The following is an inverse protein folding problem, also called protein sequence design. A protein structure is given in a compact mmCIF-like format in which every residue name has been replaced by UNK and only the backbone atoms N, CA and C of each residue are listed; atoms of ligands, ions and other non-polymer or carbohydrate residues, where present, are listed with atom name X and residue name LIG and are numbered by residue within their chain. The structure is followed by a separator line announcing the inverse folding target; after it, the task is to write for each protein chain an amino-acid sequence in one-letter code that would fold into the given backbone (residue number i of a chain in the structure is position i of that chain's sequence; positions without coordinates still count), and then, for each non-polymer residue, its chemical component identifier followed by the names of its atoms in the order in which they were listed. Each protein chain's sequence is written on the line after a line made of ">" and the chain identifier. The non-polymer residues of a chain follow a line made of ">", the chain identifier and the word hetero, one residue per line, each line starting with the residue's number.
data_IF_733384955942
#
_entry.id   IF_733384955942
#
_cell.length_a   1.000
_cell.length_b   1.000
_cell.length_c   1.000
_cell.angle_alpha   90.00
_cell.angle_beta   90.00
_cell.angle_gamma   90.00
#
_symmetry.space_group_name_H-M   'P 1'
#
loop_
_entity.id
_entity.type
_entity.pdbx_description
1 polymer ?
#
# COMPACT_ATOMS: atom_id res chain seq x y z
N UNK A 1 11.53 -4.25 -16.06
CA UNK A 1 11.14 -5.55 -15.39
C UNK A 1 10.05 -5.22 -14.29
N UNK A 2 9.01 -6.01 -14.23
CA UNK A 2 7.75 -5.57 -13.58
C UNK A 2 8.44 -5.69 -11.87
N UNK A 3 7.52 -5.10 -10.67
CA UNK A 3 7.89 -4.71 -9.65
C UNK A 3 6.74 -4.47 -8.64
N UNK A 4 7.09 -4.89 -7.59
CA UNK A 4 5.98 -4.80 -6.35
C UNK A 4 5.86 -3.92 -5.37
N UNK A 5 5.20 -3.37 -4.90
CA UNK A 5 5.36 -3.00 -3.35
C UNK A 5 4.07 -4.02 -3.07
N UNK A 6 4.83 -3.48 -1.00
CA UNK A 6 3.57 -4.10 -0.22
C UNK A 6 3.64 -2.97 0.70
N UNK A 7 2.69 -2.72 1.20
CA UNK A 7 2.42 -1.89 2.33
C UNK A 7 1.73 -2.61 3.77
N UNK A 8 1.68 -3.01 4.65
CA UNK A 8 1.54 -3.07 5.57
C UNK A 8 0.96 -1.89 7.16
N UNK A 9 -0.17 -2.62 7.14
CA UNK A 9 -1.25 -1.33 8.02
C UNK A 9 -1.72 -2.32 9.12
N UNK A 10 -1.87 -0.99 10.36
CA UNK A 10 -2.96 -1.61 11.19
C UNK A 10 -3.89 -0.93 11.34
N UNK A 11 -5.19 -0.93 11.29
CA UNK A 11 -6.14 0.52 11.73
C UNK A 11 -6.66 0.41 12.99
N UNK A 12 -6.99 1.34 13.61
CA UNK A 12 -7.51 1.31 14.81
C UNK A 12 -8.75 0.96 15.10
N UNK A 13 -9.22 0.53 16.33
CA UNK A 13 -10.41 0.19 16.23
C UNK A 13 -11.46 1.04 16.43
N UNK A 14 -12.58 0.38 15.23
CA UNK A 14 -13.89 0.90 15.10
C UNK A 14 -13.20 1.82 13.63
N UNK A 15 -12.41 1.68 13.12
CA UNK A 15 -11.78 2.67 11.82
C UNK A 15 -11.52 1.91 10.67
N UNK A 16 -12.16 0.96 10.55
CA UNK A 16 -11.90 0.05 9.42
C UNK A 16 -12.27 0.20 8.26
N UNK A 17 -13.77 0.41 8.32
CA UNK A 17 -14.96 1.16 7.18
C UNK A 17 -13.91 2.60 6.76
N UNK A 18 -13.86 3.78 7.40
CA UNK A 18 -13.26 4.75 7.06
C UNK A 18 -12.02 4.44 6.35
N UNK A 19 -11.20 3.58 6.89
CA UNK A 19 -9.87 3.32 6.48
C UNK A 19 -10.21 2.63 4.68
N UNK A 20 -11.07 1.76 4.71
CA UNK A 20 -11.54 1.55 3.09
C UNK A 20 -12.20 2.22 2.74
N UNK A 21 -12.84 2.79 2.91
CA UNK A 21 -13.92 3.89 2.22
C UNK A 21 -12.77 4.70 1.74
N UNK A 22 -11.67 5.33 2.44
CA UNK A 22 -10.77 5.97 1.68
C UNK A 22 -9.84 5.56 0.52
N UNK A 23 -9.62 4.69 0.23
CA UNK A 23 -9.09 3.75 -0.42
C UNK A 23 -9.94 3.23 -1.59
N UNK A 24 -11.40 3.47 -1.29
CA UNK A 24 -12.03 3.53 -2.25
C UNK A 24 -12.14 4.34 -3.45
N UNK A 25 -12.35 5.69 -2.40
CA UNK A 25 -12.19 7.30 -3.02
C UNK A 25 -11.37 7.92 -3.77
N UNK A 26 -9.92 6.76 -3.33
CA UNK A 26 -8.66 7.00 -3.83
C UNK A 26 -8.72 7.32 -5.43
N UNK A 27 -7.82 8.03 -6.35
CA UNK A 27 -7.55 7.47 -7.25
C UNK A 27 -5.96 7.00 -7.40
N UNK A 28 -6.06 5.95 -8.05
CA UNK A 28 -4.94 5.19 -8.24
C UNK A 28 -4.14 4.68 -9.45
N UNK A 29 -4.45 6.44 -9.83
CA UNK A 29 -3.78 6.04 -11.42
C UNK A 29 -2.54 6.73 -12.17
N UNK A 30 -1.76 5.84 -10.58
CA UNK A 30 -0.07 6.03 -11.36
C UNK A 30 0.62 5.57 -12.34
N UNK A 31 1.15 6.59 -13.07
CA UNK A 31 1.90 5.84 -14.47
C UNK A 31 2.53 4.67 -13.92
N UNK A 32 2.45 3.43 -14.64
CA UNK A 32 3.20 2.53 -14.61
C UNK A 32 2.77 1.06 -13.73
N UNK A 33 1.53 1.74 -12.45
CA UNK A 33 0.91 1.12 -12.04
C UNK A 33 -0.35 0.41 -12.92
N UNK A 34 0.03 -1.47 -12.90
CA UNK A 34 -0.65 -2.28 -13.55
C UNK A 34 -2.30 -3.00 -12.83
N UNK A 35 -1.95 -2.79 -11.29
CA UNK A 35 -2.91 -3.38 -10.67
C UNK A 35 -2.47 -3.38 -9.41
N UNK A 36 -3.38 -2.79 -8.33
CA UNK A 36 -3.41 -2.87 -6.94
C UNK A 36 -4.69 -3.54 -6.06
N UNK A 37 -4.45 -3.85 -4.95
CA UNK A 37 -5.42 -4.83 -4.00
C UNK A 37 -5.32 -4.48 -2.64
N UNK A 38 -6.32 -3.96 -1.89
CA UNK A 38 -6.09 -4.07 -0.36
C UNK A 38 -6.62 -5.58 -0.21
N UNK A 39 -5.91 -6.08 0.71
CA UNK A 39 -6.09 -7.25 1.11
C UNK A 39 -5.97 -7.66 2.68
N UNK A 40 -7.16 -7.76 3.19
CA UNK A 40 -7.37 -7.90 4.86
C UNK A 40 -6.48 -9.14 5.12
N UNK A 41 -5.86 -9.36 5.69
CA UNK A 41 -4.36 -10.03 6.30
C UNK A 41 -5.12 -10.79 8.04
N UNK A 42 -6.30 -9.70 8.40
CA UNK A 42 -5.96 -10.17 9.60
C UNK A 42 -7.54 -9.06 10.56
N UNK A 43 -7.51 -9.23 11.64
CA UNK A 43 -8.00 -8.20 12.28
C UNK A 43 -7.49 -6.90 12.65
N UNK A 44 -8.28 -5.73 12.07
CA UNK A 44 -7.30 -4.82 11.86
C UNK A 44 -6.46 -4.83 10.81
N UNK A 45 -6.31 -5.46 10.58
CA UNK A 45 -4.70 -6.04 9.59
C UNK A 45 -4.51 -5.67 7.96
N UNK A 46 -4.00 -5.35 7.45
CA UNK A 46 -4.44 -4.95 6.09
C UNK A 46 -2.78 -4.92 5.37
N UNK A 47 -3.34 -5.37 3.96
CA UNK A 47 -1.31 -5.05 3.07
C UNK A 47 -2.24 -4.52 1.76
N UNK A 48 -1.72 -3.21 1.45
CA UNK A 48 -1.60 -2.90 -0.30
C UNK A 48 -0.35 -3.45 -1.07
N UNK A 49 -1.19 -4.12 -2.16
CA UNK A 49 -0.10 -5.06 -2.70
C UNK A 49 -0.02 -3.93 -4.14
N UNK A 50 0.73 -3.64 -4.87
CA UNK A 50 1.00 -2.76 -5.72
C UNK A 50 1.93 -3.46 -7.12
N UNK A 51 1.26 -3.73 -8.37
CA UNK A 51 2.26 -4.34 -9.20
C UNK A 51 2.21 -3.37 -10.42
N UNK A 52 3.48 -3.07 -10.46
CA UNK A 52 4.01 -1.80 -11.71
C UNK A 52 4.91 -2.41 -12.67
N UNK A 53 4.69 -1.41 -13.82
CA UNK A 53 5.86 -1.87 -15.17
C UNK A 53 7.27 -1.88 -14.29
N UNK A 54 7.33 -1.06 -13.86
CA UNK A 54 9.06 -1.08 -13.13
C UNK A 54 9.62 -0.85 -11.84
N UNK A 55 10.41 -0.70 -11.25
CA UNK A 55 11.35 -0.13 -9.80
C UNK A 55 10.68 1.69 -10.06
N UNK A 56 11.23 1.81 -11.38
CA UNK A 56 10.95 3.11 -11.47
C UNK A 56 9.89 4.01 -11.11
N UNK A 57 8.92 3.16 -11.80
CA UNK A 57 7.83 3.94 -11.50
C UNK A 57 7.21 3.84 -10.50
N UNK A 58 7.21 2.70 -9.21
CA UNK A 58 7.29 2.68 -7.72
C UNK A 58 8.07 4.22 -7.22
N UNK A 59 9.14 4.33 -7.93
CA UNK A 59 9.94 5.64 -6.95
C UNK A 59 9.14 7.33 -7.39
N UNK A 60 8.76 6.77 -8.78
CA UNK A 60 8.02 8.07 -9.06
C UNK A 60 6.60 8.50 -8.94
N UNK A 61 6.19 7.57 -8.04
CA UNK A 61 5.03 7.22 -7.32
C UNK A 61 4.82 7.92 -6.27
N UNK A 62 5.93 7.80 -5.22
CA UNK A 62 6.53 8.11 -4.03
C UNK A 62 5.70 8.97 -3.22
N UNK A 63 6.02 10.50 -3.97
CA UNK A 63 5.21 11.56 -3.23
C UNK A 63 3.60 11.38 -3.39
N UNK A 64 3.09 10.82 -4.53
CA UNK A 64 1.75 10.91 -4.73
C UNK A 64 1.15 9.71 -3.77
N UNK A 65 1.37 8.89 -3.19
CA UNK A 65 1.78 7.44 -2.54
C UNK A 65 1.56 7.98 -0.88
N UNK A 66 2.19 9.02 -0.42
CA UNK A 66 2.45 9.52 0.67
C UNK A 66 1.69 10.51 0.93
N UNK A 67 0.71 11.29 0.03
CA UNK A 67 -0.48 12.11 -0.15
C UNK A 67 -1.17 11.52 -0.12
N UNK A 68 -1.85 10.55 -0.32
CA UNK A 68 -3.35 9.61 -0.63
C UNK A 68 -2.89 8.93 1.20
N UNK A 69 -1.60 8.31 1.73
CA UNK A 69 -1.32 7.90 2.95
C UNK A 69 -1.87 9.17 3.90
N UNK A 70 -1.68 10.58 3.61
CA UNK A 70 -1.97 11.30 4.78
C UNK A 70 -3.56 11.73 4.25
N UNK A 71 -4.46 10.92 4.02
CA UNK A 71 -5.84 10.89 3.83
C UNK A 71 -6.22 10.43 5.02
N UNK A 72 -5.71 8.55 5.11
CA UNK A 72 -6.21 7.88 5.93
C UNK A 72 -5.11 7.63 7.31
N UNK A 73 -3.92 8.09 7.60
CA UNK A 73 -3.22 8.36 8.70
C UNK A 73 -3.44 8.29 9.68
N UNK A 74 -5.02 8.63 10.13
CA UNK A 74 -5.07 8.89 11.16
C UNK A 74 -6.10 7.92 11.69
N UNK A 75 -6.50 6.72 11.08
CA UNK A 75 -6.92 5.64 11.25
C UNK A 75 -5.91 4.53 11.41
N UNK A 76 -4.65 4.83 11.06
CA UNK A 76 -3.96 3.60 11.84
C UNK A 76 -2.92 3.83 13.10
N UNK A 77 -2.65 2.78 13.59
CA UNK A 77 -1.66 2.46 14.62
C UNK A 77 -0.04 2.30 14.25
N UNK A 78 0.19 2.91 14.95
CA UNK A 78 1.82 2.74 15.20
C UNK A 78 2.22 1.43 14.84
N UNK A 79 2.52 0.53 14.33
CA UNK A 79 2.93 -0.57 14.21
C UNK A 79 4.46 -0.95 15.28
N UNK A 80 5.11 0.08 16.04
CA UNK A 80 5.81 -0.01 17.09
C UNK A 80 7.95 -0.93 16.11
N UNK A 81 8.48 -0.73 16.96
CA UNK A 81 10.07 -1.08 16.93
C UNK A 81 10.48 -0.31 15.76
N UNK A 82 9.59 1.22 15.86
CA UNK A 82 10.52 1.88 14.71
C UNK A 82 9.73 2.41 13.45
N UNK A 83 9.11 1.73 13.11
CA UNK A 83 8.21 1.67 12.05
C UNK A 83 7.27 2.66 11.78
N UNK A 84 6.73 3.21 12.64
CA UNK A 84 5.55 4.64 12.44
C UNK A 84 4.71 3.36 12.00
N UNK A 85 4.07 4.26 11.68
CA UNK A 85 1.96 3.81 11.00
C UNK A 85 2.15 2.62 9.64
N UNK A 86 2.96 2.58 8.54
CA UNK A 86 3.43 1.43 7.51
C UNK A 86 4.49 1.22 8.16
N UNK A 87 4.81 -0.48 7.11
CA UNK A 87 5.51 -0.81 6.81
C UNK A 87 5.91 -1.71 5.32
N UNK A 88 6.57 -0.75 4.86
CA UNK A 88 6.33 -0.58 3.35
C UNK A 88 8.24 -1.55 2.86
N UNK A 89 7.55 -2.56 1.34
CA UNK A 89 8.92 -3.26 0.98
C UNK A 89 8.56 -3.16 -0.55
N UNK A 90 9.84 -2.94 -1.52
CA UNK A 90 9.26 -3.11 -2.76
C UNK A 90 10.34 -4.15 -3.33
N UNK A 91 10.26 -4.38 -4.71
CA UNK A 91 11.41 -5.05 -5.08
C UNK A 91 10.85 -5.30 -6.75
N UNK A 92 12.15 -5.62 -7.67
CA UNK A 92 11.39 -6.18 -8.69
C UNK A 92 11.51 -7.31 -8.66
N UNK A 93 10.32 -8.11 -9.83
CA UNK A 93 10.25 -9.45 -9.89
C UNK A 93 11.68 -10.62 -10.52
N UNK A 94 12.66 -11.15 -9.54
CA UNK A 94 13.61 -12.38 -10.28
C UNK A 94 13.19 -13.36 -10.93
N UNK A 95 11.39 -13.87 -10.38
CA UNK A 95 11.02 -15.31 -10.95
C UNK A 95 9.58 -15.42 -10.53
N UNK A 96 8.58 -15.42 -11.98
CA UNK A 96 7.57 -15.69 -12.12
C UNK A 96 7.61 -17.35 -11.93
N UNK A 97 6.99 -17.93 -10.35
CA UNK A 97 6.16 -18.86 -10.52
C UNK A 97 5.01 -19.61 -10.81
N UNK A 98 4.46 -18.61 -11.58
CA UNK A 98 2.84 -19.19 -12.40
C UNK A 98 2.81 -18.10 -12.68
N UNK A 99 2.05 -17.90 -14.37
CA UNK A 99 1.60 -17.06 -14.93
C UNK A 99 0.29 -17.28 -15.29
#
# INVERSE_FOLDING_TARGET
>A
MTAFNVVRFRVKPGRENQFVDEHRKAKSDFPGLRHAALVKTGERTYCLVGEWDDMSSIVGAREGMIALLDRFRDTLEDLGGGLGVTDPVSGEVVLDLKR
#
